data_IF_302873663495
#
_entry.id   IF_302873663495
#
_cell.length_a   1.000
_cell.length_b   1.000
_cell.length_c   1.000
_cell.angle_alpha   90.00
_cell.angle_beta   90.00
_cell.angle_gamma   90.00
#
_symmetry.space_group_name_H-M   'P 1'
#
loop_
_entity.id
_entity.type
_entity.pdbx_description
1 polymer ?
#
# COMPACT_ATOMS: atom_id res chain seq x y z
N UNK A 1 -59.87 -20.62 -64.82
CA UNK A 1 -59.04 -20.09 -63.55
C UNK A 1 -59.51 -20.52 -62.39
N UNK A 2 -58.67 -21.55 -61.46
CA UNK A 2 -58.68 -21.56 -60.53
C UNK A 2 -59.08 -20.04 -59.55
N UNK A 3 -59.58 -20.44 -58.51
CA UNK A 3 -58.76 -20.38 -56.92
C UNK A 3 -59.65 -20.59 -55.87
N UNK A 4 -59.36 -21.57 -55.38
CA UNK A 4 -59.68 -21.91 -53.76
C UNK A 4 -59.25 -21.22 -53.07
N UNK A 5 -59.77 -20.54 -52.28
CA UNK A 5 -58.95 -20.07 -50.73
C UNK A 5 -59.67 -20.81 -49.58
N UNK A 6 -58.45 -21.69 -48.78
CA UNK A 6 -58.75 -22.46 -47.42
C UNK A 6 -59.21 -21.69 -46.40
N UNK A 7 -60.40 -21.95 -46.09
CA UNK A 7 -60.00 -21.91 -44.24
C UNK A 7 -58.92 -21.86 -43.53
N UNK A 8 -57.96 -21.13 -42.82
CA UNK A 8 -57.23 -21.33 -42.03
C UNK A 8 -57.15 -21.12 -40.44
N UNK A 9 -57.44 -21.99 -39.40
CA UNK A 9 -57.52 -22.25 -38.29
C UNK A 9 -56.24 -21.71 -37.78
N UNK A 10 -56.08 -20.74 -36.70
CA UNK A 10 -54.88 -20.48 -35.97
C UNK A 10 -54.52 -21.35 -34.88
N UNK A 11 -53.18 -22.02 -35.32
CA UNK A 11 -52.09 -22.69 -33.96
C UNK A 11 -52.28 -21.92 -33.21
N UNK A 12 -52.09 -22.42 -31.68
CA UNK A 12 -51.99 -21.71 -30.48
C UNK A 12 -50.14 -22.31 -30.55
N UNK A 13 -49.23 -21.03 -30.77
CA UNK A 13 -48.40 -21.27 -30.56
C UNK A 13 -47.81 -21.13 -28.98
N UNK A 14 -47.39 -22.19 -27.75
CA UNK A 14 -47.09 -21.93 -26.76
C UNK A 14 -46.07 -21.71 -26.65
N UNK A 15 -45.98 -20.14 -26.33
CA UNK A 15 -44.51 -19.62 -25.94
C UNK A 15 -43.98 -20.41 -24.67
N UNK A 16 -42.98 -20.61 -24.74
CA UNK A 16 -41.93 -21.20 -23.26
C UNK A 16 -41.68 -20.05 -22.98
N UNK A 17 -42.39 -20.25 -21.17
CA UNK A 17 -41.81 -18.93 -20.54
C UNK A 17 -40.23 -19.02 -20.51
N UNK A 18 -39.40 -18.24 -21.10
CA UNK A 18 -37.70 -18.83 -20.22
C UNK A 18 -38.00 -17.72 -18.90
N UNK A 19 -37.93 -17.80 -18.05
CA UNK A 19 -37.19 -17.62 -16.80
C UNK A 19 -36.10 -17.00 -16.83
N UNK A 20 -36.27 -15.15 -17.32
CA UNK A 20 -35.33 -14.35 -17.27
C UNK A 20 -34.90 -14.50 -15.74
N UNK A 21 -33.96 -15.29 -15.29
CA UNK A 21 -33.71 -14.80 -13.75
C UNK A 21 -32.47 -13.26 -14.29
N UNK A 22 -33.58 -12.29 -13.47
CA UNK A 22 -33.11 -10.90 -13.50
C UNK A 22 -32.11 -10.84 -12.79
N UNK A 23 -31.09 -10.63 -12.77
CA UNK A 23 -29.75 -10.42 -12.47
C UNK A 23 -29.74 -9.01 -12.20
N UNK A 24 -30.11 -8.64 -10.72
CA UNK A 24 -30.07 -7.44 -9.83
C UNK A 24 -28.88 -7.29 -10.09
N UNK A 25 -28.22 -6.13 -11.53
CA UNK A 25 -27.21 -5.63 -10.63
C UNK A 25 -27.81 -4.11 -9.64
N UNK A 26 -27.11 -4.76 -8.78
CA UNK A 26 -26.67 -3.23 -7.60
C UNK A 26 -26.36 -2.49 -8.23
N UNK A 27 -26.99 -1.36 -8.89
CA UNK A 27 -26.75 -0.13 -9.20
C UNK A 27 -26.15 0.85 -8.76
N UNK A 28 -25.67 0.60 -7.37
CA UNK A 28 -25.16 1.37 -6.19
C UNK A 28 -23.36 1.58 -7.02
N UNK A 29 -23.10 2.25 -6.95
CA UNK A 29 -21.17 2.82 -6.40
C UNK A 29 -21.17 1.87 -5.37
N UNK A 30 -19.68 1.37 -5.56
CA UNK A 30 -19.12 0.30 -4.13
C UNK A 30 -19.04 1.28 -3.59
N UNK A 31 -19.48 1.24 -2.07
CA UNK A 31 -19.60 2.44 -0.89
C UNK A 31 -18.32 2.08 -0.82
N UNK A 32 -17.40 1.80 -0.65
CA UNK A 32 -15.74 1.71 -0.14
C UNK A 32 -15.06 1.44 -1.57
N UNK A 33 -13.99 2.48 -1.65
CA UNK A 33 -13.16 2.76 -2.28
C UNK A 33 -12.06 1.47 -2.84
N UNK A 34 -12.00 0.86 -3.56
CA UNK A 34 -10.68 -0.63 -3.60
C UNK A 34 -9.52 -0.46 -4.59
N UNK A 35 -8.58 -1.04 -4.14
CA UNK A 35 -7.30 -0.91 -4.38
C UNK A 35 -6.96 -2.61 -5.41
N UNK A 36 -6.59 -2.59 -6.22
CA UNK A 36 -6.62 -4.06 -7.28
C UNK A 36 -4.90 -4.15 -6.98
N UNK A 37 -4.06 -3.12 -7.36
CA UNK A 37 -2.97 -3.45 -6.83
C UNK A 37 -1.72 -2.22 -6.06
N UNK A 38 -1.06 -2.92 -5.45
CA UNK A 38 0.29 -1.33 -4.97
C UNK A 38 1.20 -2.12 -5.88
N UNK A 39 2.47 -1.17 -6.30
CA UNK A 39 3.49 -1.09 -6.60
C UNK A 39 4.67 -0.53 -6.32
N UNK A 40 5.52 -0.58 -5.91
CA UNK A 40 6.98 0.26 -5.73
C UNK A 40 7.68 -0.20 -6.90
N UNK A 41 8.05 1.23 -7.54
CA UNK A 41 8.98 1.09 -9.26
C UNK A 41 10.15 1.32 -8.68
N UNK A 42 11.33 0.69 -9.04
CA UNK A 42 12.58 1.87 -9.83
C UNK A 42 12.45 2.78 -10.57
N UNK A 43 13.38 3.44 -10.76
CA UNK A 43 13.23 4.67 -11.87
C UNK A 43 13.58 3.81 -13.42
N UNK A 44 13.63 2.93 -13.38
CA UNK A 44 13.35 2.14 -14.81
C UNK A 44 12.36 1.10 -14.70
N UNK A 45 11.43 1.20 -14.19
CA UNK A 45 10.44 0.70 -13.81
C UNK A 45 10.41 -1.11 -13.53
N UNK A 46 11.30 -1.18 -12.97
CA UNK A 46 11.10 -2.40 -12.33
C UNK A 46 10.46 -2.64 -10.85
N UNK A 47 9.77 -3.98 -10.91
CA UNK A 47 8.62 -4.19 -9.44
C UNK A 47 10.20 -3.79 -8.32
N UNK A 48 10.04 -3.16 -7.41
CA UNK A 48 10.97 -3.55 -6.21
C UNK A 48 10.04 -4.13 -4.91
N UNK A 49 8.81 -3.62 -5.09
CA UNK A 49 7.52 -4.62 -4.32
C UNK A 49 6.40 -4.73 -5.40
N UNK A 50 5.30 -5.18 -4.96
CA UNK A 50 4.09 -5.27 -5.04
C UNK A 50 3.18 -6.15 -4.68
N UNK A 51 2.11 -5.71 -4.64
CA UNK A 51 0.32 -6.56 -3.66
C UNK A 51 -0.35 -6.75 -4.96
N UNK A 52 -0.94 -7.40 -5.43
CA UNK A 52 -2.37 -7.77 -6.45
C UNK A 52 -3.62 -7.90 -5.37
N UNK A 53 -4.82 -7.32 -5.68
CA UNK A 53 -5.97 -7.58 -4.96
C UNK A 53 -6.83 -8.02 -5.73
N UNK A 54 -6.76 -9.19 -5.89
CA UNK A 54 -7.76 -9.78 -6.43
C UNK A 54 -7.46 -10.56 -8.38
N UNK A 55 -8.14 -11.11 -9.24
CA UNK A 55 -8.11 -11.55 -10.32
C UNK A 55 -8.23 -10.55 -11.56
N UNK A 56 -8.20 -8.97 -11.26
CA UNK A 56 -8.59 -8.70 -12.07
C UNK A 56 -7.61 -8.79 -13.70
N UNK A 57 -5.93 -9.35 -13.48
CA UNK A 57 -5.28 -9.65 -14.43
C UNK A 57 -5.91 -10.99 -15.06
N UNK A 58 -6.31 -12.14 -14.45
CA UNK A 58 -7.35 -12.81 -15.16
C UNK A 58 -8.41 -12.62 -15.93
N UNK A 59 -9.55 -11.73 -15.12
CA UNK A 59 -10.75 -11.17 -15.68
C UNK A 59 -10.38 -10.78 -17.67
N UNK A 60 -9.05 -9.68 -18.10
CA UNK A 60 -8.75 -9.55 -18.65
C UNK A 60 -8.49 -10.59 -19.41
N UNK A 61 -7.49 -11.51 -19.08
CA UNK A 61 -7.11 -12.94 -19.29
C UNK A 61 -8.10 -13.94 -19.89
N UNK A 62 -9.34 -13.86 -19.21
CA UNK A 62 -10.53 -14.60 -19.43
C UNK A 62 -11.46 -13.95 -20.30
N UNK A 63 -11.75 -12.82 -21.11
CA UNK A 63 -11.81 -12.32 -22.21
C UNK A 63 -11.44 -13.03 -23.29
N UNK A 64 -9.87 -12.78 -22.98
CA UNK A 64 -9.22 -13.24 -24.17
C UNK A 64 -8.69 -14.64 -24.68
N UNK A 65 -9.06 -15.27 -23.11
CA UNK A 65 -9.04 -17.05 -23.18
C UNK A 65 -10.41 -17.28 -23.25
N UNK A 66 -11.19 -16.97 -22.85
CA UNK A 66 -12.72 -17.25 -23.38
C UNK A 66 -12.42 -17.32 -25.26
N UNK A 67 -11.85 -16.62 -25.88
CA UNK A 67 -11.48 -17.27 -27.31
C UNK A 67 -10.63 -18.30 -27.70
N UNK A 68 -9.64 -18.88 -26.54
CA UNK A 68 -8.41 -19.37 -26.98
C UNK A 68 -9.15 -20.87 -26.55
N UNK A 69 -9.75 -20.82 -25.18
CA UNK A 69 -10.19 -22.34 -24.49
C UNK A 69 -11.47 -23.44 -25.10
N UNK A 70 -11.65 -22.82 -26.32
CA UNK A 70 -11.76 -23.76 -27.06
C UNK A 70 -11.32 -25.26 -27.57
N UNK A 71 -10.13 -24.54 -27.40
CA UNK A 71 -9.12 -25.50 -27.77
C UNK A 71 -8.24 -26.41 -26.97
N UNK A 72 -8.24 -26.78 -25.65
CA UNK A 72 -7.53 -27.76 -24.81
C UNK A 72 -8.04 -27.61 -23.02
N UNK A 73 -8.02 -28.63 -22.69
CA UNK A 73 -8.43 -28.63 -20.83
C UNK A 73 -7.15 -29.46 -20.85
N UNK A 74 -6.38 -29.32 -19.98
CA UNK A 74 -5.73 -30.31 -19.46
C UNK A 74 -4.78 -29.37 -17.52
N UNK A 75 -5.11 -30.07 -16.83
CA UNK A 75 -4.71 -29.75 -15.46
C UNK A 75 -3.04 -29.14 -14.95
N UNK A 76 -3.24 -28.16 -14.23
CA UNK A 76 -1.66 -27.69 -14.42
C UNK A 76 -2.06 -26.54 -13.07
N UNK A 77 -1.32 -26.85 -11.65
CA UNK A 77 -1.06 -26.22 -10.75
C UNK A 77 0.44 -25.85 -10.49
N UNK A 78 1.22 -25.95 -11.13
CA UNK A 78 3.04 -24.95 -11.29
C UNK A 78 2.97 -24.35 -12.14
N UNK A 79 1.86 -24.57 -13.54
CA UNK A 79 2.75 -23.61 -14.39
C UNK A 79 1.57 -22.34 -14.54
N UNK A 80 0.82 -22.22 -13.53
CA UNK A 80 -0.48 -21.18 -13.33
C UNK A 80 0.10 -20.43 -12.31
N UNK A 81 1.24 -19.96 -11.61
CA UNK A 81 1.92 -19.43 -11.07
C UNK A 81 2.85 -18.28 -12.19
N UNK A 82 3.70 -19.32 -12.98
CA UNK A 82 4.48 -18.79 -13.89
C UNK A 82 3.65 -17.95 -14.85
N UNK A 83 2.43 -18.34 -14.75
CA UNK A 83 1.32 -17.50 -16.02
C UNK A 83 0.82 -16.44 -15.53
N UNK A 84 0.77 -16.56 -14.24
CA UNK A 84 0.25 -15.87 -12.98
C UNK A 84 1.29 -13.93 -13.43
N UNK A 85 2.61 -14.73 -13.10
CA UNK A 85 3.99 -13.81 -13.17
C UNK A 85 4.01 -13.03 -14.73
N UNK A 86 3.82 -13.90 -15.37
CA UNK A 86 4.03 -13.47 -16.88
C UNK A 86 3.21 -12.46 -16.98
N UNK A 87 1.59 -12.68 -16.91
CA UNK A 87 0.86 -11.86 -17.00
C UNK A 87 0.89 -10.50 -16.03
N UNK A 88 1.02 -10.54 -14.96
CA UNK A 88 1.65 -9.50 -13.87
C UNK A 88 3.31 -8.37 -14.73
N UNK A 89 3.96 -9.52 -15.05
CA UNK A 89 5.01 -8.37 -15.73
C UNK A 89 4.43 -7.71 -17.51
N UNK A 90 3.55 -8.17 -17.85
CA UNK A 90 2.84 -7.63 -19.18
C UNK A 90 1.99 -6.42 -18.87
N UNK A 91 1.34 -6.60 -17.78
CA UNK A 91 0.67 -5.59 -17.30
C UNK A 91 1.95 -4.56 -17.24
N UNK A 92 2.85 -4.22 -16.44
CA UNK A 92 4.04 -3.42 -15.27
C UNK A 92 4.90 -2.93 -17.35
N UNK A 93 5.05 -4.07 -17.58
CA UNK A 93 5.56 -3.05 -18.94
C UNK A 93 4.79 -2.48 -20.15
N UNK A 94 3.63 -2.85 -19.98
CA UNK A 94 2.42 -1.48 -20.27
C UNK A 94 2.39 -0.14 -19.38
N UNK A 95 1.88 -0.78 -18.04
CA UNK A 95 2.27 0.79 -17.32
C UNK A 95 3.45 1.27 -17.39
N UNK A 96 4.42 1.01 -17.51
CA UNK A 96 6.03 1.55 -17.35
C UNK A 96 6.07 2.27 -18.58
N UNK A 97 5.39 1.83 -20.02
CA UNK A 97 5.63 2.66 -21.23
C UNK A 97 4.75 3.81 -21.54
N UNK A 98 3.60 3.89 -20.25
CA UNK A 98 2.44 5.23 -20.06
C UNK A 98 3.13 5.61 -19.09
N UNK A 99 3.84 5.32 -18.21
CA UNK A 99 4.45 6.72 -16.82
C UNK A 99 5.73 7.13 -17.39
N UNK A 100 6.44 6.40 -18.25
CA UNK A 100 7.78 6.83 -18.24
C UNK A 100 7.55 8.13 -19.23
N UNK A 101 8.78 9.10 -18.79
CA UNK A 101 9.08 10.44 -19.03
C UNK A 101 7.94 11.13 -18.26
N UNK A 102 6.68 10.64 -17.43
CA UNK A 102 6.37 11.61 -16.81
C UNK A 102 6.71 11.91 -15.80
N UNK A 103 6.72 13.43 -14.64
CA UNK A 103 7.09 13.53 -13.76
C UNK A 103 6.24 14.30 -12.71
N UNK A 104 6.36 13.09 -11.59
CA UNK A 104 4.75 13.09 -10.67
C UNK A 104 5.31 13.68 -9.27
N UNK A 105 4.89 14.73 -9.08
CA UNK A 105 5.53 14.90 -7.67
C UNK A 105 5.08 14.34 -6.41
N UNK A 106 5.74 14.39 -5.19
CA UNK A 106 5.13 13.48 -4.16
C UNK A 106 4.02 13.88 -3.70
N UNK A 107 3.63 15.49 -3.92
CA UNK A 107 2.20 16.30 -3.26
C UNK A 107 1.12 16.33 -4.38
N UNK A 108 1.92 15.82 -5.64
CA UNK A 108 0.67 15.63 -6.99
C UNK A 108 0.73 14.29 -7.87
N UNK A 109 0.06 13.42 -7.72
CA UNK A 109 -0.07 12.19 -8.01
C UNK A 109 -0.46 12.58 -9.76
N UNK A 110 0.18 11.84 -10.69
CA UNK A 110 -0.09 11.25 -11.81
C UNK A 110 -1.10 10.01 -12.27
N UNK A 111 -1.64 10.43 -13.08
CA UNK A 111 -3.29 9.31 -13.31
C UNK A 111 -3.06 8.94 -14.88
N UNK A 112 -3.40 7.53 -15.09
CA UNK A 112 -2.66 7.05 -16.21
C UNK A 112 -3.83 5.85 -16.65
N UNK A 113 -4.54 5.72 -17.87
CA UNK A 113 -5.39 4.27 -18.26
C UNK A 113 -4.73 3.30 -18.52
N UNK A 114 -4.56 1.58 -18.17
CA UNK A 114 -3.60 0.69 -18.34
C UNK A 114 -4.58 -0.22 -18.37
N UNK A 115 -5.33 -0.95 -19.88
CA UNK A 115 -5.66 -2.14 -19.78
C UNK A 115 -6.86 -2.30 -19.44
N UNK A 116 -7.52 -0.84 -18.77
CA UNK A 116 -9.45 -0.52 -18.49
C UNK A 116 -8.96 -0.44 -17.29
N UNK A 117 -7.82 -0.03 -16.34
CA UNK A 117 -7.91 -0.17 -15.07
C UNK A 117 -6.72 1.55 -14.96
N UNK A 118 -7.42 2.19 -13.39
CA UNK A 118 -7.08 3.67 -13.61
C UNK A 118 -5.42 3.43 -12.56
N UNK A 119 -4.41 3.55 -13.32
CA UNK A 119 -3.52 3.85 -12.48
C UNK A 119 -2.69 5.43 -11.85
N UNK A 120 -2.92 5.32 -10.68
CA UNK A 120 -2.41 6.61 -9.73
C UNK A 120 -0.67 6.10 -9.47
N UNK A 121 0.43 6.98 -9.98
CA UNK A 121 1.37 7.26 -9.25
C UNK A 121 2.11 8.62 -9.13
N UNK A 122 2.71 8.83 -7.90
CA UNK A 122 4.05 9.98 -7.51
C UNK A 122 5.11 9.24 -7.28
N UNK A 123 6.21 10.11 -7.05
CA UNK A 123 7.67 10.00 -6.43
C UNK A 123 8.13 9.76 -8.07
N UNK A 124 9.26 9.51 -7.65
CA UNK A 124 10.54 9.26 -8.62
C UNK A 124 10.47 10.26 -9.87
N UNK A 125 11.22 11.17 -9.46
CA UNK A 125 11.12 12.34 -10.26
C UNK A 125 12.53 13.07 -10.24
N UNK A 126 13.11 12.98 -11.29
CA UNK A 126 15.14 12.87 -10.87
C UNK A 126 15.08 14.24 -11.15
N UNK A 127 15.79 14.54 -10.21
CA UNK A 127 16.40 15.66 -10.19
C UNK A 127 15.64 17.37 -9.55
N UNK A 128 14.67 16.76 -8.23
CA UNK A 128 14.01 18.35 -7.81
C UNK A 128 14.95 17.96 -6.70
N UNK A 129 15.55 19.58 -6.80
CA UNK A 129 16.03 19.99 -5.68
C UNK A 129 15.37 19.90 -4.24
N UNK A 130 15.43 18.82 -4.06
CA UNK A 130 14.49 18.87 -2.36
C UNK A 130 14.35 17.62 -2.05
N UNK A 131 15.21 16.61 -2.09
CA UNK A 131 15.47 15.48 -1.46
C UNK A 131 14.01 14.08 -2.60
N UNK A 132 14.20 13.57 -3.42
CA UNK A 132 13.64 13.01 -4.24
C UNK A 132 14.84 11.78 -5.00
N UNK A 133 14.09 10.32 -4.48
CA UNK A 133 14.76 8.77 -5.53
C UNK A 133 13.95 8.63 -6.47
N UNK A 134 14.66 8.11 -7.25
CA UNK A 134 14.09 7.65 -8.33
C UNK A 134 12.78 6.30 -8.11
N UNK A 135 12.16 5.78 -7.29
CA UNK A 135 11.29 5.08 -6.41
C UNK A 135 10.02 5.95 -6.71
N UNK A 136 9.05 5.15 -7.55
CA UNK A 136 7.52 5.66 -7.61
C UNK A 136 7.07 4.71 -6.62
N UNK A 137 5.84 4.90 -6.44
CA UNK A 137 4.93 4.45 -5.62
C UNK A 137 3.34 4.66 -6.54
N UNK A 138 2.75 3.14 -7.25
CA UNK A 138 1.54 3.58 -7.82
C UNK A 138 0.33 2.25 -7.43
N UNK A 139 -0.53 3.13 -7.10
CA UNK A 139 -1.96 2.51 -7.09
C UNK A 139 -2.79 2.34 -7.93
N UNK A 140 -3.27 0.90 -8.64
CA UNK A 140 -3.99 0.46 -9.56
C UNK A 140 -5.04 -0.20 -8.81
N UNK A 141 -6.32 0.56 -9.63
CA UNK A 141 -7.83 0.70 -9.24
C UNK A 141 -8.64 0.29 -10.35
N UNK A 142 -10.07 0.13 -10.29
CA UNK A 142 -11.26 -0.50 -11.20
C UNK A 142 -11.49 1.06 -12.79
N UNK A 143 -11.56 1.10 -13.80
CA UNK A 143 -11.98 2.31 -13.72
C UNK A 143 -13.13 2.96 -13.42
N UNK A 144 -14.04 2.48 -12.58
CA UNK A 144 -15.17 3.39 -11.91
C UNK A 144 -14.43 3.71 -10.87
N UNK A 145 -13.13 3.71 -10.32
CA UNK A 145 -12.67 4.11 -9.16
C UNK A 145 -12.63 5.66 -9.28
N UNK A 146 -12.53 6.58 -8.01
CA UNK A 146 -12.43 7.90 -7.79
C UNK A 146 -10.69 8.28 -7.76
N UNK A 147 -10.36 8.83 -9.23
CA UNK A 147 -8.36 9.14 -9.49
C UNK A 147 -8.25 9.50 -8.34
N UNK A 148 -9.34 10.97 -7.63
CA UNK A 148 -9.19 11.60 -6.46
C UNK A 148 -8.65 10.93 -5.21
N UNK A 149 -9.54 10.00 -4.66
CA UNK A 149 -9.40 8.90 -4.03
C UNK A 149 -7.91 8.31 -4.09
N UNK A 150 -7.54 7.21 -5.36
CA UNK A 150 -6.12 6.82 -5.22
C UNK A 150 -4.91 7.82 -5.22
N UNK A 151 -5.10 9.26 -6.07
CA UNK A 151 -3.99 9.87 -5.63
C UNK A 151 -3.90 10.30 -3.88
N UNK A 152 -4.68 11.18 -3.43
CA UNK A 152 -4.72 10.78 -1.82
C UNK A 152 -4.22 9.54 -0.97
N UNK A 153 -4.19 8.36 -1.98
CA UNK A 153 -3.91 6.97 -1.15
C UNK A 153 -2.14 6.82 -1.65
N UNK A 154 -1.81 7.36 -2.60
CA UNK A 154 -0.28 7.04 -2.97
C UNK A 154 0.29 8.17 -2.43
N UNK A 155 -0.27 9.19 -2.57
CA UNK A 155 0.60 10.56 -1.85
C UNK A 155 0.86 10.00 -0.17
N UNK A 156 -0.12 9.25 0.48
CA UNK A 156 -0.04 9.14 1.78
C UNK A 156 0.88 7.73 1.50
N UNK A 157 0.95 6.85 0.77
CA UNK A 157 1.73 5.70 1.10
C UNK A 157 3.02 6.38 0.92
N UNK A 158 3.42 7.59 -0.23
CA UNK A 158 4.65 7.53 -0.64
C UNK A 158 5.27 8.55 0.45
N UNK A 159 4.26 9.19 1.19
CA UNK A 159 4.83 10.28 2.75
C UNK A 159 5.58 9.47 3.35
N UNK A 160 4.58 8.46 3.88
CA UNK A 160 5.28 6.98 4.98
C UNK A 160 6.35 6.50 4.14
N UNK A 161 6.46 6.15 3.19
CA UNK A 161 7.89 5.34 2.47
C UNK A 161 8.92 7.07 2.87
N UNK A 162 8.84 7.96 2.67
CA UNK A 162 9.51 8.91 2.52
C UNK A 162 10.48 8.99 4.10
N UNK A 163 9.28 9.07 4.75
CA UNK A 163 9.43 9.22 6.44
C UNK A 163 10.56 7.81 6.91
N UNK A 164 10.14 6.12 6.07
CA UNK A 164 10.31 5.10 6.72
C UNK A 164 12.10 5.15 6.18
N UNK A 165 12.21 5.71 4.96
CA UNK A 165 13.20 5.72 4.13
C UNK A 165 14.35 7.35 4.77
N UNK A 166 14.21 7.92 5.85
CA UNK A 166 14.58 9.07 6.45
C UNK A 166 14.66 10.40 5.15
N UNK A 167 13.58 10.31 4.15
CA UNK A 167 13.57 11.63 3.44
C UNK A 167 14.17 11.31 1.75
N UNK A 168 15.01 10.16 1.55
CA UNK A 168 15.51 9.69 0.45
C UNK A 168 14.85 8.33 0.03
N UNK A 169 13.94 8.08 -1.19
CA UNK A 169 13.36 6.93 -1.74
C UNK A 169 13.95 6.53 -2.78
N UNK A 170 15.82 5.97 -2.85
CA UNK A 170 16.27 5.58 -4.16
C UNK A 170 16.34 4.31 -3.68
N UNK A 171 16.33 3.45 -5.20
CA UNK A 171 16.30 2.02 -5.31
C UNK A 171 16.95 1.13 -3.97
N UNK A 172 18.26 1.47 -4.24
CA UNK A 172 19.43 0.71 -2.79
C UNK A 172 18.40 1.00 -1.20
N UNK A 173 18.00 2.21 -1.06
CA UNK A 173 17.17 2.54 0.33
C UNK A 173 15.75 1.44 0.66
N UNK A 174 15.31 1.50 -0.33
CA UNK A 174 13.71 0.62 -0.63
C UNK A 174 14.59 -1.29 -0.58
N UNK A 175 15.00 -0.88 -1.20
CA UNK A 175 15.65 -3.11 -1.13
C UNK A 175 16.07 -2.76 -0.07
N UNK A 176 17.02 -2.72 0.97
CA UNK A 176 17.96 -2.71 1.98
C UNK A 176 16.90 -2.63 3.30
N UNK A 177 15.43 -2.11 2.92
CA UNK A 177 14.42 -1.73 3.93
C UNK A 177 12.90 -2.54 3.24
N UNK A 178 13.08 -3.00 2.36
CA UNK A 178 11.80 -4.36 1.90
C UNK A 178 11.24 -4.46 3.02
N UNK A 179 11.30 -5.31 4.45
CA UNK A 179 10.56 -5.44 5.07
C UNK A 179 9.68 -4.41 5.58
N UNK A 180 9.86 -3.10 5.94
CA UNK A 180 9.34 -2.28 6.32
C UNK A 180 8.27 -1.63 4.69
N UNK A 181 8.57 -1.78 3.71
CA UNK A 181 7.90 -1.38 2.85
C UNK A 181 6.84 -2.29 2.47
N UNK A 182 6.83 -3.53 2.87
CA UNK A 182 5.43 -5.01 2.90
C UNK A 182 4.78 -4.61 4.58
N UNK A 183 5.22 -4.35 5.31
CA UNK A 183 4.81 -3.76 6.50
C UNK A 183 4.00 -2.60 6.23
N UNK A 184 4.51 -1.29 5.91
CA UNK A 184 3.48 -0.05 5.22
C UNK A 184 2.58 -0.87 4.27
N UNK A 185 3.04 -1.16 3.44
CA UNK A 185 1.19 -1.66 2.30
C UNK A 185 0.24 -2.19 2.95
N UNK A 186 0.72 -3.53 4.53
CA UNK A 186 0.11 -4.78 5.31
C UNK A 186 -0.95 -3.22 6.28
N UNK A 187 -0.01 -2.48 6.63
CA UNK A 187 -1.28 -1.12 7.15
C UNK A 187 -1.90 -0.16 6.62
N UNK A 188 -1.70 0.05 5.41
CA UNK A 188 -2.22 0.73 4.28
C UNK A 188 -3.85 0.20 3.87
N UNK A 189 -3.71 -1.35 3.59
CA UNK A 189 -4.90 -2.07 3.00
C UNK A 189 -4.42 -3.25 3.04
N UNK A 190 -5.72 -3.86 3.62
CA UNK A 190 -5.62 -5.67 3.86
C UNK A 190 -6.87 -5.98 2.82
N UNK A 191 -6.69 -6.89 1.66
CA UNK A 191 -7.52 -7.36 0.78
C UNK A 191 -7.97 -6.60 -0.32
N UNK A 192 -7.37 -5.42 -0.87
CA UNK A 192 -7.59 -4.21 -1.20
C UNK A 192 -8.50 -3.50 -0.79
N UNK A 193 -8.70 -3.34 0.69
CA UNK A 193 -9.34 -2.28 1.25
C UNK A 193 -8.99 -1.80 1.81
N UNK A 194 -9.32 -0.30 2.01
CA UNK A 194 -8.31 0.88 2.57
C UNK A 194 -8.21 0.77 4.29
N UNK A 195 -7.43 0.89 4.64
CA UNK A 195 -7.34 0.94 6.54
C UNK A 195 -7.00 1.97 6.85
N UNK A 196 -5.64 2.63 6.60
CA UNK A 196 -4.97 3.84 7.06
C UNK A 196 -4.60 4.81 5.53
N UNK A 197 -4.46 6.29 5.61
CA UNK A 197 -4.50 6.89 4.52
C UNK A 197 -3.42 7.84 5.14
N UNK A 198 -3.29 8.03 6.59
CA UNK A 198 -2.37 9.16 6.68
C UNK A 198 -1.21 8.76 6.52
N UNK A 199 0.09 9.57 6.15
CA UNK A 199 1.61 8.92 6.26
C UNK A 199 2.07 8.90 7.28
N UNK A 200 1.60 9.78 8.93
CA UNK A 200 2.50 10.04 9.49
C UNK A 200 2.19 8.47 10.28
N UNK A 201 0.66 8.44 10.72
CA UNK A 201 0.15 7.20 11.44
C UNK A 201 0.37 5.83 10.83
N UNK A 202 0.64 5.69 9.00
CA UNK A 202 1.33 4.66 8.21
C UNK A 202 2.86 4.39 9.09
N UNK A 203 3.55 5.40 8.98
CA UNK A 203 5.01 5.06 9.38
C UNK A 203 5.20 5.39 11.22
N UNK A 204 4.52 5.48 11.71
CA UNK A 204 4.44 4.99 13.35
C UNK A 204 3.49 3.87 13.69
N UNK A 205 2.89 3.24 12.40
CA UNK A 205 2.26 1.72 12.93
C UNK A 205 3.33 0.82 12.46
N UNK A 206 3.86 1.35 11.33
CA UNK A 206 5.31 0.33 10.97
C UNK A 206 6.06 0.06 12.10
N UNK A 207 6.72 1.35 12.69
CA UNK A 207 7.93 1.34 13.88
C UNK A 207 7.38 0.90 15.15
N UNK A 208 5.97 0.99 15.39
CA UNK A 208 5.82 0.12 17.12
C UNK A 208 5.64 -0.93 16.82
N UNK A 209 5.62 -2.49 15.22
CA UNK A 209 5.55 -3.26 14.83
C UNK A 209 7.08 -4.05 15.66
N UNK A 210 7.93 -2.97 15.36
CA UNK A 210 9.09 -4.04 15.44
C UNK A 210 9.64 -3.61 16.88
N UNK A 211 9.20 -2.42 17.82
CA UNK A 211 9.08 -2.79 19.44
C UNK A 211 8.45 -3.97 19.79
N UNK A 212 7.27 -4.23 19.77
CA UNK A 212 6.84 -5.85 19.80
C UNK A 212 7.26 -6.93 19.73
N UNK A 213 8.34 -6.82 18.63
CA UNK A 213 9.98 -8.21 18.69
C UNK A 213 10.32 -8.34 19.88
N UNK A 214 10.96 -6.94 20.05
CA UNK A 214 12.49 -6.38 20.64
C UNK A 214 11.39 -6.21 22.98
N UNK A 215 10.02 -6.01 22.58
CA UNK A 215 9.92 -6.25 24.24
C UNK A 215 9.01 -7.97 24.77
N UNK A 216 8.87 -8.79 23.37
CA UNK A 216 9.13 -9.83 23.96
C UNK A 216 10.05 -10.78 24.59
N UNK A 217 11.47 -9.92 23.59
CA UNK A 217 13.06 -10.33 24.36
C UNK A 217 13.33 -10.01 25.58
N UNK A 218 12.93 -8.62 26.19
CA UNK A 218 12.96 -8.44 27.11
C UNK A 218 12.51 -8.83 28.80
N UNK A 219 11.11 -9.39 28.18
CA UNK A 219 10.76 -9.96 29.41
C UNK A 219 11.54 -11.52 29.88
N UNK A 220 11.99 -12.16 28.95
CA UNK A 220 12.86 -13.52 29.51
C UNK A 220 14.11 -12.91 30.49
N UNK A 221 14.73 -11.70 30.31
CA UNK A 221 16.13 -11.56 30.82
C UNK A 221 15.89 -10.68 32.06
N UNK A 222 14.77 -10.01 32.57
CA UNK A 222 14.25 -9.23 33.58
C UNK A 222 14.06 -9.80 35.22
N UNK A 223 14.90 -11.01 34.85
CA UNK A 223 15.49 -12.10 36.28
C UNK A 223 16.66 -11.89 36.99
N UNK A 224 17.32 -10.77 37.65
CA UNK A 224 18.34 -11.07 38.60
C UNK A 224 19.16 -10.49 38.18
N UNK A 225 19.93 -9.09 39.44
CA UNK A 225 21.21 -8.89 40.32
C UNK A 225 21.35 -7.37 39.95
N UNK A 226 20.96 -7.78 41.33
CA UNK A 226 21.50 -5.97 42.02
C UNK A 226 23.24 -5.80 42.59
N UNK A 227 23.79 -5.04 41.83
CA UNK A 227 25.12 -4.43 42.86
C UNK A 227 25.55 -3.14 41.73
N UNK A 228 25.81 -1.95 42.81
CA UNK A 228 26.13 -1.48 43.69
C UNK A 228 28.06 -0.98 43.24
N UNK A 229 28.09 0.47 42.70
CA UNK A 229 29.37 1.05 42.74
C UNK A 229 29.00 2.57 42.12
N UNK A 230 29.84 3.37 43.48
CA UNK A 230 30.20 4.33 43.51
C UNK A 230 30.43 5.68 42.72
N UNK A 231 30.19 6.70 42.63
CA UNK A 231 31.11 7.60 41.36
C UNK A 231 31.79 8.40 41.87
N UNK A 232 32.75 8.60 40.81
CA UNK A 232 34.60 9.61 40.99
C UNK A 232 34.01 10.47 39.09
N UNK A 233 33.92 11.79 39.23
CA UNK A 233 34.91 12.68 38.33
C UNK A 233 33.71 14.27 38.39
N UNK A 234 34.29 15.26 38.30
CA UNK A 234 34.13 16.56 38.88
C UNK A 234 33.67 17.00 37.50
N UNK A 235 32.65 18.06 37.93
CA UNK A 235 32.19 18.92 36.43
C UNK A 235 32.67 19.54 35.87
N UNK A 236 32.67 19.51 34.17
CA UNK A 236 32.94 20.39 33.14
C UNK A 236 31.79 21.24 33.06
N UNK A 237 31.83 22.83 33.53
CA UNK A 237 30.66 23.79 33.46
C UNK A 237 31.06 24.51 31.53
N UNK A 238 30.20 24.18 30.73
CA UNK A 238 30.36 24.21 29.38
C UNK A 238 28.68 24.65 28.82
N UNK A 239 28.73 26.26 28.92
CA UNK A 239 27.04 26.51 28.73
C UNK A 239 26.40 26.09 27.48
N UNK A 240 25.37 25.76 27.58
CA UNK A 240 24.26 25.29 26.97
C UNK A 240 22.90 26.17 26.78
N UNK A 241 22.84 26.73 25.77
CA UNK A 241 21.72 27.81 25.24
C UNK A 241 20.52 27.10 25.57
N UNK A 242 19.54 27.82 26.09
CA UNK A 242 17.93 27.53 26.30
C UNK A 242 17.25 27.63 24.82
N UNK A 243 16.97 26.43 24.52
CA UNK A 243 16.39 25.24 23.13
C UNK A 243 16.20 24.49 23.01
N UNK A 244 16.68 23.24 23.50
CA UNK A 244 16.32 21.45 23.31
C UNK A 244 17.10 21.18 24.57
N UNK A 245 15.89 21.08 25.68
CA UNK A 245 15.97 19.73 26.72
C UNK A 245 15.26 18.54 25.94
N UNK A 246 16.30 17.96 25.50
CA UNK A 246 16.16 16.64 25.44
C UNK A 246 15.49 15.70 26.64
N UNK A 247 14.43 14.99 25.82
CA UNK A 247 13.43 13.73 26.75
C UNK A 247 14.05 13.76 28.30
N UNK A 248 15.37 13.22 27.37
CA UNK A 248 16.21 12.33 28.95
C UNK A 248 16.92 13.35 29.70
N UNK A 249 16.95 14.80 29.40
CA UNK A 249 17.33 15.58 30.14
C UNK A 249 16.72 16.07 30.72
N UNK A 250 15.27 16.55 30.72
CA UNK A 250 13.85 16.73 31.28
C UNK A 250 13.69 16.00 32.09
N UNK A 251 13.67 14.58 32.33
CA UNK A 251 13.40 13.62 33.02
C UNK A 251 14.19 13.71 34.30
N UNK A 252 15.66 13.76 33.51
CA UNK A 252 16.89 13.85 35.45
C UNK A 252 16.27 14.92 36.01
N UNK A 253 15.87 16.15 35.78
CA UNK A 253 16.12 17.49 35.80
C UNK A 253 14.27 17.23 36.81
N UNK A 254 13.51 16.91 36.58
CA UNK A 254 12.19 16.45 37.35
C UNK A 254 12.69 15.75 38.08
N UNK A 255 13.07 14.47 38.05
CA UNK A 255 13.65 13.71 39.46
C UNK A 255 14.38 14.61 40.70
N UNK A 256 15.24 14.89 39.90
CA UNK A 256 16.23 15.93 40.80
C UNK A 256 15.10 17.12 41.55
N UNK A 257 14.25 17.96 41.25
CA UNK A 257 13.15 18.62 42.09
C UNK A 257 12.00 17.62 42.78
N UNK A 258 11.92 16.47 42.47
CA UNK A 258 11.18 15.40 43.53
C UNK A 258 12.37 15.47 44.66
N UNK A 259 13.15 15.12 44.07
CA UNK A 259 14.01 14.26 45.53
C UNK A 259 14.60 15.62 46.47
N UNK A 260 14.31 16.89 45.70
CA UNK A 260 14.61 17.78 46.83
C UNK A 260 13.15 18.22 47.42
N UNK A 261 12.32 18.41 46.60
CA UNK A 261 10.65 18.82 47.89
C UNK A 261 10.74 17.36 48.56
N UNK A 262 10.99 16.22 48.57
CA UNK A 262 10.60 14.82 49.32
C UNK A 262 11.82 14.88 50.74
N UNK A 263 13.62 15.46 50.59
CA UNK A 263 14.27 15.85 51.33
C UNK A 263 13.56 16.90 52.42
N UNK A 264 13.04 18.31 51.91
CA UNK A 264 12.64 19.52 52.44
C UNK A 264 11.22 18.84 53.41
N UNK A 265 10.93 17.84 53.01
CA UNK A 265 9.50 17.04 53.87
C UNK A 265 10.02 16.46 55.21
N UNK A 266 11.14 15.57 54.91
CA UNK A 266 11.47 14.54 56.53
C UNK A 266 12.51 15.97 57.00
N UNK A 267 12.63 17.20 57.13
CA UNK A 267 13.19 17.92 58.36
C UNK A 267 12.21 19.01 59.08
N UNK A 268 11.78 18.31 60.03
CA UNK A 268 11.05 19.04 60.40
C UNK A 268 10.79 18.06 61.99
#
# INVERSE_FOLDING_TARGET
IETSTKKHTPQQKRRKSGSRTMTLVSSLPPLTPKIDAILVLDGDGNRLAGKYYGDFLTDTSSASARAAAAASGEDNGASVSKTMEDLRSAFERQLQSKIQGIAARPDAAEVVSVMGKTAVFCGGSPGQQGGGGDVRVVHIGPSSESELVLAHLVEGVYDALSHLMGGATDRTMVLDNLELVFLLIDEHCDGGIILETDGAKLASAVLLRDDDGAALMQAEQGAGQGQGGKPTGAPNMGAIAAGDMTIGQAFRQAREQLISNLAQRDGM
#
